data_IF_517550325488
#
_entry.id   IF_517550325488
#
_cell.length_a   1.000
_cell.length_b   1.000
_cell.length_c   1.000
_cell.angle_alpha   90.00
_cell.angle_beta   90.00
_cell.angle_gamma   90.00
#
_symmetry.space_group_name_H-M   'P 1'
#
loop_
_entity.id
_entity.type
_entity.pdbx_description
1 polymer ?
#
# COMPACT_ATOMS: atom_id res chain seq x y z
N UNK A 1 6.49 -7.04 -3.03
CA UNK A 1 7.27 -5.79 -3.05
C UNK A 1 7.04 -4.63 -3.54
N UNK A 2 5.78 -4.41 -4.74
CA UNK A 2 5.08 -3.42 -5.17
C UNK A 2 4.93 -2.24 -3.81
N UNK A 3 3.88 -2.40 -2.63
CA UNK A 3 3.94 -1.67 -1.71
C UNK A 3 4.81 -1.23 -1.30
N UNK A 4 5.44 -2.17 -0.86
CA UNK A 4 7.05 -2.13 -0.16
C UNK A 4 7.95 -0.47 -1.01
N UNK A 5 7.54 -0.70 -2.53
CA UNK A 5 8.72 0.51 -3.10
C UNK A 5 7.61 1.68 -3.39
N UNK A 6 6.34 1.27 -3.64
CA UNK A 6 5.26 2.91 -3.00
C UNK A 6 5.78 3.38 -1.92
N UNK A 7 5.98 2.80 -0.67
CA UNK A 7 5.83 3.11 0.68
C UNK A 7 7.07 4.07 0.57
N UNK A 8 8.46 3.43 0.30
CA UNK A 8 9.43 3.98 0.25
C UNK A 8 9.55 5.60 -0.81
N UNK A 9 8.58 5.86 -1.97
CA UNK A 9 8.17 6.93 -2.44
C UNK A 9 7.22 7.54 -2.17
N UNK A 10 6.35 7.35 -1.00
CA UNK A 10 5.71 8.64 -0.90
C UNK A 10 5.85 8.86 0.89
N UNK A 11 6.58 8.23 1.20
CA UNK A 11 6.81 8.13 2.68
C UNK A 11 7.75 9.56 2.58
N UNK A 12 7.20 10.70 3.82
CA UNK A 12 7.90 11.79 3.15
C UNK A 12 7.61 12.80 2.15
N UNK A 13 6.91 12.14 1.27
CA UNK A 13 6.47 13.43 -0.12
C UNK A 13 5.23 14.11 0.46
N UNK A 14 5.20 15.37 -0.37
CA UNK A 14 4.55 16.38 0.23
C UNK A 14 2.92 16.03 -0.52
N UNK A 15 2.09 16.09 0.47
CA UNK A 15 0.68 15.25 -0.31
C UNK A 15 0.14 14.04 0.25
N UNK A 16 1.16 13.05 0.84
CA UNK A 16 0.88 11.92 1.12
C UNK A 16 1.18 11.96 2.57
N UNK A 17 0.15 11.20 3.46
CA UNK A 17 0.43 10.59 4.71
C UNK A 17 -0.28 9.23 4.74
N UNK A 18 1.01 8.25 5.15
CA UNK A 18 0.60 6.51 4.94
C UNK A 18 0.22 6.68 7.04
N UNK A 19 -1.40 6.30 6.86
CA UNK A 19 -1.82 5.75 8.54
C UNK A 19 -2.00 4.56 8.42
N UNK A 20 -1.90 3.56 7.57
CA UNK A 20 -1.91 1.83 7.86
C UNK A 20 -1.18 1.06 7.11
N UNK A 21 -0.89 0.20 7.55
CA UNK A 21 -0.73 -1.29 6.33
C UNK A 21 -1.30 -2.51 6.78
N UNK A 22 -1.67 -2.75 5.79
CA UNK A 22 -2.48 -4.03 6.06
C UNK A 22 -1.78 -5.27 5.04
N UNK A 23 -1.02 -5.96 6.03
CA UNK A 23 -0.29 -7.28 5.26
C UNK A 23 -0.15 -8.39 6.39
N UNK A 24 -0.32 -9.81 5.90
CA UNK A 24 -0.59 -10.75 7.22
C UNK A 24 0.33 -11.70 7.79
N UNK A 25 1.60 -10.54 7.31
CA UNK A 25 3.42 -10.63 7.33
C UNK A 25 3.34 -10.34 8.57
N UNK A 26 4.15 -10.70 9.62
CA UNK A 26 4.58 -9.68 11.01
C UNK A 26 5.36 -8.74 10.67
N UNK A 27 4.94 -7.93 11.52
CA UNK A 27 5.84 -6.42 11.74
C UNK A 27 7.56 -6.61 11.64
N UNK A 28 7.89 -7.10 12.39
CA UNK A 28 9.16 -7.40 12.37
C UNK A 28 9.29 -7.86 11.18
N UNK A 29 9.09 -8.67 10.03
CA UNK A 29 9.51 -9.27 8.74
C UNK A 29 8.76 -8.22 8.02
N UNK A 30 8.05 -7.21 8.08
CA UNK A 30 7.76 -6.15 7.08
C UNK A 30 8.89 -5.09 7.63
N UNK A 31 9.34 -4.82 8.31
CA UNK A 31 10.68 -4.13 8.76
C UNK A 31 11.91 -4.78 8.38
N UNK A 32 12.26 -5.67 8.00
CA UNK A 32 13.14 -6.59 7.97
C UNK A 32 13.21 -6.43 6.39
N UNK A 33 12.47 -6.51 5.70
CA UNK A 33 11.89 -6.26 4.03
C UNK A 33 11.88 -4.94 3.30
N UNK A 34 11.53 -3.81 4.49
CA UNK A 34 11.80 -2.71 3.86
C UNK A 34 12.95 -2.06 4.04
N UNK A 35 13.93 -2.56 5.21
CA UNK A 35 15.28 -2.55 5.63
C UNK A 35 16.12 -2.66 4.53
N UNK A 36 16.01 -3.72 3.71
CA UNK A 36 16.92 -4.63 2.79
C UNK A 36 16.11 -5.03 1.35
N UNK A 37 16.60 -4.78 0.33
CA UNK A 37 16.26 -5.16 -0.73
C UNK A 37 17.47 -5.08 -1.57
N UNK A 38 17.52 -6.65 -1.91
CA UNK A 38 18.67 -6.39 -3.34
C UNK A 38 19.12 -5.90 -4.62
N UNK A 39 17.86 -5.94 -4.81
CA UNK A 39 17.59 -4.96 -6.58
C UNK A 39 17.61 -3.32 -5.79
N UNK A 40 16.57 -3.17 -5.55
CA UNK A 40 16.11 -1.07 -5.20
C UNK A 40 17.37 -0.68 -4.11
N UNK A 41 18.07 -1.70 -3.50
CA UNK A 41 18.72 -1.20 -2.43
C UNK A 41 18.46 -1.27 -1.12
N UNK A 42 19.31 -0.85 -0.02
CA UNK A 42 19.01 -0.44 1.24
C UNK A 42 17.92 0.60 1.97
N UNK A 43 17.35 0.61 2.20
CA UNK A 43 16.45 1.53 2.60
C UNK A 43 17.04 2.89 3.93
N UNK A 44 17.64 1.78 4.33
CA UNK A 44 18.46 2.19 6.25
C UNK A 44 19.85 1.69 5.95
N UNK A 45 20.48 2.13 4.98
CA UNK A 45 22.06 1.93 4.88
C UNK A 45 22.83 3.26 3.98
N UNK A 46 24.15 3.24 4.11
CA UNK A 46 25.18 4.09 3.57
C UNK A 46 25.44 3.99 1.70
N UNK A 47 23.90 3.43 1.08
CA UNK A 47 23.77 3.77 -0.28
C UNK A 47 23.26 5.27 -1.07
N UNK A 48 23.89 6.09 -0.77
CA UNK A 48 22.97 7.43 -0.70
C UNK A 48 23.13 8.05 0.42
N UNK A 49 22.46 9.07 0.28
CA UNK A 49 22.06 10.23 1.35
C UNK A 49 21.18 9.61 2.15
N UNK A 50 20.27 9.20 2.05
CA UNK A 50 19.18 8.56 2.28
C UNK A 50 18.73 7.06 3.65
N UNK A 51 19.40 7.74 4.65
CA UNK A 51 19.44 6.34 5.64
C UNK A 51 18.24 6.99 6.72
N UNK A 52 17.18 5.92 5.82
CA UNK A 52 15.74 5.94 7.23
C UNK A 52 16.20 4.85 8.41
N UNK A 53 15.38 5.09 9.94
CA UNK A 53 15.78 4.61 10.82
C UNK A 53 14.27 3.54 10.60
N UNK A 54 14.42 1.94 10.35
CA UNK A 54 13.21 1.34 10.83
C UNK A 54 13.10 0.56 11.94
N UNK A 55 12.10 0.35 12.87
CA UNK A 55 12.25 -0.30 13.95
C UNK A 55 10.12 -1.19 13.57
N UNK A 56 9.82 -2.04 14.44
CA UNK A 56 8.81 -2.63 14.66
C UNK A 56 8.29 -2.74 15.88
N UNK A 57 7.21 -3.03 16.18
CA UNK A 57 6.81 -3.42 17.59
C UNK A 57 5.52 -4.14 16.95
N UNK A 58 5.67 -5.70 17.70
CA UNK A 58 4.74 -6.60 17.61
C UNK A 58 3.16 -6.52 18.15
N UNK A 59 2.02 -7.08 17.63
CA UNK A 59 0.31 -7.07 17.96
C UNK A 59 0.91 -7.55 19.55
N UNK A 60 -0.25 -6.92 20.33
CA UNK A 60 -0.02 -7.49 21.86
C UNK A 60 -1.56 -8.24 21.25
N UNK A 61 -1.52 -9.69 21.92
CA UNK A 61 -2.69 -10.58 21.83
C UNK A 61 -3.03 -10.42 23.22
N UNK A 62 -4.77 -10.78 23.56
CA UNK A 62 -5.17 -11.41 24.86
C UNK A 62 -4.85 -12.56 25.20
N UNK A 63 -5.44 -12.81 26.17
CA UNK A 63 -4.80 -14.19 26.96
C UNK A 63 -5.19 -15.15 26.29
N UNK A 64 -6.23 -15.45 25.54
CA UNK A 64 -6.41 -16.49 24.66
C UNK A 64 -5.40 -16.84 23.42
N UNK A 65 -4.53 -15.92 22.84
CA UNK A 65 -3.30 -15.78 22.66
C UNK A 65 -3.60 -16.09 21.15
N UNK A 66 -5.01 -15.13 20.71
CA UNK A 66 -5.57 -14.86 19.16
C UNK A 66 -5.76 -13.52 18.88
N UNK A 67 -6.80 -13.12 20.04
CA UNK A 67 -7.65 -12.09 19.60
C UNK A 67 -6.42 -10.76 19.55
N UNK A 68 -6.51 -10.03 18.62
CA UNK A 68 -5.79 -8.93 18.67
C UNK A 68 -5.97 -8.04 19.62
N UNK A 69 -5.29 -7.53 20.56
CA UNK A 69 -5.73 -6.34 21.46
C UNK A 69 -5.30 -4.80 20.98
N UNK A 70 -3.96 -4.75 20.50
CA UNK A 70 -3.08 -3.87 19.78
C UNK A 70 -2.91 -4.49 18.77
N UNK A 71 -2.51 -3.45 17.42
CA UNK A 71 -2.14 -3.66 16.45
C UNK A 71 -0.74 -4.12 16.40
N UNK A 72 0.11 -4.52 15.46
CA UNK A 72 1.73 -4.33 15.41
C UNK A 72 1.95 -3.05 15.04
N UNK A 73 3.18 -2.26 14.74
CA UNK A 73 3.71 -1.53 14.07
C UNK A 73 4.88 -1.34 12.81
N UNK A 74 4.77 -0.44 12.65
CA UNK A 74 6.49 -0.08 12.54
C UNK A 74 6.85 1.23 12.43
N UNK A 75 7.59 1.55 12.61
CA UNK A 75 8.15 3.07 13.14
C UNK A 75 9.45 3.23 12.18
N UNK A 76 9.15 4.15 10.90
CA UNK A 76 10.31 4.70 10.03
C UNK A 76 10.52 6.53 10.84
N UNK A 77 11.75 7.28 11.56
CA UNK A 77 11.79 7.89 11.44
C UNK A 77 11.34 8.80 12.13
N UNK A 78 10.91 7.67 13.12
CA UNK A 78 10.47 8.33 14.62
C UNK A 78 8.73 8.65 14.25
N UNK A 79 8.11 8.06 13.28
CA UNK A 79 6.58 8.12 12.69
C UNK A 79 6.10 6.97 12.52
N UNK A 80 5.39 6.49 13.54
CA UNK A 80 4.97 5.42 13.86
C UNK A 80 3.46 5.13 13.01
N UNK A 81 3.78 3.56 11.96
CA UNK A 81 2.70 3.46 11.39
C UNK A 81 1.88 2.07 11.67
N UNK A 82 0.51 1.79 11.91
CA UNK A 82 -0.10 0.75 12.52
C UNK A 82 -0.11 -0.24 11.07
N UNK A 83 0.21 -1.79 11.85
CA UNK A 83 0.33 -2.88 10.35
C UNK A 83 -1.04 -3.96 11.14
N UNK A 84 -2.03 -3.52 10.36
CA UNK A 84 -3.09 -4.74 10.58
C UNK A 84 -3.03 -6.10 9.75
N UNK A 85 -3.44 -6.74 10.08
CA UNK A 85 -3.27 -8.55 9.29
C UNK A 85 -4.63 -9.12 9.16
N UNK A 86 -5.32 -8.58 8.41
CA UNK A 86 -6.54 -8.76 8.32
C UNK A 86 -6.59 -9.55 6.82
N UNK A 87 -7.33 -10.65 6.76
CA UNK A 87 -7.19 -11.37 5.21
C UNK A 87 -8.41 -10.74 4.43
N UNK A 88 -9.38 -10.11 4.94
CA UNK A 88 -10.81 -9.71 4.15
C UNK A 88 -10.96 -8.06 4.30
N UNK A 89 -10.62 -7.56 3.03
CA UNK A 89 -10.25 -6.29 2.97
C UNK A 89 -11.70 -5.37 3.92
N UNK A 90 -12.93 -6.32 4.18
CA UNK A 90 -14.35 -5.62 4.49
C UNK A 90 -14.16 -5.70 6.17
N UNK A 91 -12.77 -6.26 6.74
CA UNK A 91 -12.64 -6.17 7.75
C UNK A 91 -11.80 -4.47 8.70
N UNK A 92 -11.44 -4.61 7.57
CA UNK A 92 -10.28 -3.69 7.97
C UNK A 92 -11.13 -2.11 8.37
N UNK A 93 -10.26 -1.08 8.58
CA UNK A 93 -10.78 -0.18 9.96
C UNK A 93 -10.37 1.32 9.27
N UNK A 94 -10.65 1.42 7.26
CA UNK A 94 -10.39 2.21 6.75
C UNK A 94 -11.73 3.69 7.00
N UNK A 95 -13.21 3.33 7.17
CA UNK A 95 -13.93 4.21 7.86
C UNK A 95 -13.52 5.07 8.60
N UNK A 96 -12.95 4.11 10.15
CA UNK A 96 -12.38 4.70 11.22
C UNK A 96 -11.06 5.88 11.25
N UNK A 97 -10.19 5.04 9.97
CA UNK A 97 -9.16 5.79 9.89
C UNK A 97 -9.40 7.10 9.02
N UNK A 98 -10.71 7.43 8.36
CA UNK A 98 -10.78 8.69 7.37
C UNK A 98 -9.52 8.36 6.09
N UNK A 99 -9.97 7.30 5.61
CA UNK A 99 -8.93 6.80 4.47
C UNK A 99 -9.55 7.28 3.31
N UNK A 100 -8.48 7.90 2.42
CA UNK A 100 -8.59 8.44 1.50
C UNK A 100 -8.74 7.56 0.43
N UNK A 101 -7.62 7.08 0.18
CA UNK A 101 -7.43 6.04 -1.27
C UNK A 101 -6.21 4.66 -0.07
N UNK A 102 -6.91 3.91 -0.56
CA UNK A 102 -5.96 2.41 -0.55
C UNK A 102 -5.05 2.53 -2.04
N UNK A 103 -4.13 1.79 -1.55
CA UNK A 103 -2.98 1.31 -2.74
C UNK A 103 -3.04 -0.05 -2.35
N UNK A 104 -3.79 -0.39 -3.25
CA UNK A 104 -3.79 -2.10 -2.99
C UNK A 104 -2.77 -3.11 -4.31
N UNK A 105 -1.61 -3.17 -3.59
CA UNK A 105 -0.56 -4.03 -3.85
C UNK A 105 -0.35 -5.76 -3.18
N UNK A 106 -2.09 -6.24 -3.23
CA UNK A 106 -1.54 -8.07 -2.39
C UNK A 106 -1.72 -8.61 -3.93
N UNK A 107 -2.37 -8.27 -4.71
CA UNK A 107 -2.66 -9.18 -6.18
C UNK A 107 -3.73 -10.29 -6.61
N UNK A 108 -4.34 -9.47 -4.45
CA UNK A 108 -5.41 -10.67 -4.25
C UNK A 108 -7.29 -10.02 -4.78
N UNK A 109 -7.00 -8.57 -5.02
CA UNK A 109 -8.81 -7.60 -4.93
C UNK A 109 -8.05 -7.33 -6.59
N UNK A 110 -7.23 -7.95 -7.40
CA UNK A 110 -7.20 -6.92 -8.93
C UNK A 110 -8.30 -7.04 -9.75
N UNK A 111 -9.56 -6.52 -9.21
CA UNK A 111 -10.71 -6.42 -9.83
C UNK A 111 -12.03 -5.41 -9.32
N UNK A 112 -12.63 -4.58 -10.06
CA UNK A 112 -13.71 -3.51 -9.68
C UNK A 112 -14.25 -4.06 -8.72
N UNK A 113 -14.88 -5.51 -8.80
CA UNK A 113 -15.57 -5.74 -7.77
C UNK A 113 -15.11 -6.77 -6.41
N UNK A 114 -13.68 -6.96 -6.46
CA UNK A 114 -13.24 -7.43 -5.50
C UNK A 114 -12.41 -6.50 -4.35
N UNK A 115 -12.22 -4.95 -5.49
CA UNK A 115 -11.93 -4.22 -4.75
C UNK A 115 -13.05 -3.02 -4.26
N UNK A 116 -14.31 -3.57 -4.48
CA UNK A 116 -15.23 -3.05 -4.18
C UNK A 116 -15.53 -2.68 -2.36
N UNK A 117 -15.16 -4.23 -1.85
CA UNK A 117 -14.30 -4.96 -0.46
C UNK A 117 -13.86 -3.54 0.56
N UNK A 118 -12.89 -2.84 -0.37
CA UNK A 118 -12.26 -1.40 0.16
C UNK A 118 -12.81 -0.22 0.59
N UNK A 119 -13.74 -0.03 -0.74
CA UNK A 119 -14.89 0.93 -0.30
C UNK A 119 -15.87 0.88 0.60
N UNK A 120 -16.37 -0.76 0.67
CA UNK A 120 -17.65 -0.86 1.54
C UNK A 120 -16.28 -0.93 3.01
N UNK A 121 -15.54 -0.99 3.32
CA UNK A 121 -14.90 -0.81 4.62
C UNK A 121 -14.78 0.51 4.69
N UNK A 122 -15.00 1.97 3.86
CA UNK A 122 -14.63 3.26 4.28
C UNK A 122 -13.83 4.14 3.57
N UNK A 123 -12.70 3.38 2.55
CA UNK A 123 -12.20 4.06 1.71
C UNK A 123 -12.33 4.46 0.41
N UNK A 124 -12.32 6.31 0.49
CA UNK A 124 -13.10 6.40 -0.61
C UNK A 124 -12.61 6.55 -2.11
N UNK A 125 -11.53 6.10 -2.23
CA UNK A 125 -11.00 5.66 -3.72
C UNK A 125 -9.84 4.73 -3.57
N UNK A 126 -9.52 3.00 -4.46
CA UNK A 126 -8.90 2.11 -4.85
C UNK A 126 -8.22 2.15 -5.67
N UNK A 127 -6.91 2.30 -5.76
CA UNK A 127 -5.36 2.61 -6.63
C UNK A 127 -5.03 0.74 -6.86
N UNK A 128 -5.61 0.25 -7.80
CA UNK A 128 -5.09 -1.56 -8.15
C UNK A 128 -3.28 -1.15 -8.86
N UNK A 129 -2.30 -1.64 -7.97
CA UNK A 129 -0.92 -1.56 -8.43
C UNK A 129 -1.00 -3.38 -9.66
N UNK A 130 -2.15 -3.17 -10.46
CA UNK A 130 -2.27 -4.08 -11.57
C UNK A 130 -3.46 -4.83 -12.45
N UNK A 131 -3.38 -5.13 -13.43
CA UNK A 131 -4.76 -4.96 -14.59
C UNK A 131 -5.36 -6.00 -13.54
N UNK A 132 -6.51 -5.04 -13.99
CA UNK A 132 -8.07 -5.45 -13.16
C UNK A 132 -8.96 -5.62 -14.05
N UNK A 133 -8.81 -5.76 -15.18
CA UNK A 133 -10.08 -5.71 -16.25
C UNK A 133 -9.98 -4.93 -17.01
N UNK A 134 -11.22 -4.79 -17.98
CA UNK A 134 -12.36 -3.69 -18.48
C UNK A 134 -13.23 -2.96 -18.41
N UNK A 135 -13.62 -2.91 -16.99
CA UNK A 135 -14.86 -2.71 -16.22
C UNK A 135 -14.06 -1.19 -15.49
N UNK A 136 -13.03 -0.91 -15.25
CA UNK A 136 -12.63 -0.03 -14.71
C UNK A 136 -11.63 1.17 -15.35
N UNK A 137 -11.34 2.12 -15.08
CA UNK A 137 -10.09 2.76 -15.60
C UNK A 137 -8.58 2.31 -15.32
N UNK A 138 -8.29 2.29 -16.53
CA UNK A 138 -6.99 1.65 -16.46
C UNK A 138 -5.44 2.95 -16.74
N UNK A 139 -4.91 3.38 -15.76
CA UNK A 139 -4.15 4.90 -15.88
C UNK A 139 -2.53 4.39 -16.08
N UNK A 140 -1.70 4.76 -17.04
CA UNK A 140 -0.54 4.68 -17.16
C UNK A 140 -0.18 6.30 -16.74
N UNK A 141 0.87 6.38 -15.65
CA UNK A 141 1.12 8.14 -15.68
C UNK A 141 2.00 8.94 -16.44
N UNK A 142 1.65 9.84 -16.90
CA UNK A 142 2.13 11.09 -18.32
C UNK A 142 1.73 10.34 -19.64
N UNK A 143 0.98 9.27 -19.66
CA UNK A 143 0.25 8.96 -21.22
C UNK A 143 -1.16 9.15 -20.96
N UNK A 144 -2.01 8.48 -20.09
CA UNK A 144 -3.53 9.53 -19.69
C UNK A 144 -4.27 9.41 -18.61
N UNK A 145 -3.65 10.00 -17.47
CA UNK A 145 -3.89 10.55 -15.98
C UNK A 145 -4.60 11.27 -16.24
N UNK A 146 -4.89 12.68 -17.43
CA UNK A 146 -5.78 13.20 -17.75
C UNK A 146 -7.31 12.55 -18.18
N UNK A 147 -7.50 11.43 -18.51
CA UNK A 147 -8.78 10.68 -18.71
C UNK A 147 -9.41 10.71 -17.31
N UNK A 148 -8.95 11.00 -16.07
CA UNK A 148 -8.99 10.73 -14.73
C UNK A 148 -10.37 11.40 -14.41
N UNK A 149 -11.35 10.59 -13.79
CA UNK A 149 -12.58 11.91 -13.14
C UNK A 149 -12.73 11.53 -11.95
N UNK A 150 -13.42 12.65 -11.26
CA UNK A 150 -13.32 12.69 -10.03
C UNK A 150 -14.51 11.40 -9.37
N UNK A 151 -15.10 11.14 -10.43
CA UNK A 151 -16.14 10.08 -10.11
C UNK A 151 -15.28 8.45 -9.89
N UNK A 152 -14.11 8.40 -10.56
CA UNK A 152 -13.64 7.02 -10.99
C UNK A 152 -12.92 6.82 -9.19
N UNK A 153 -13.52 5.84 -8.36
CA UNK A 153 -13.69 5.34 -7.47
C UNK A 153 -12.73 4.72 -7.19
N UNK A 154 -13.00 3.55 -8.19
CA UNK A 154 -11.87 2.33 -8.48
C UNK A 154 -10.59 2.20 -9.83
N UNK A 155 -10.07 2.15 -9.88
CA UNK A 155 -8.71 2.43 -10.79
C UNK A 155 -7.46 1.57 -10.85
N UNK A 156 -7.11 1.34 -11.90
CA UNK A 156 -5.93 0.15 -12.16
C UNK A 156 -5.17 1.33 -12.62
N UNK A 157 -3.47 0.95 -12.01
CA UNK A 157 -2.07 1.26 -12.47
C UNK A 157 -1.69 0.81 -13.29
N UNK A 158 -2.31 0.14 -14.12
CA UNK A 158 -2.10 -0.74 -15.17
C UNK A 158 -0.87 -1.91 -14.74
N UNK A 159 -0.55 -2.59 -15.85
CA UNK A 159 0.43 -3.79 -15.47
C UNK A 159 2.47 -3.34 -16.02
N UNK A 160 2.91 -3.85 -15.22
CA UNK A 160 4.61 -3.47 -15.48
C UNK A 160 4.84 -3.27 -16.74
N UNK A 161 4.92 -3.97 -17.83
CA UNK A 161 4.83 -4.05 -19.12
C UNK A 161 4.08 -3.01 -20.12
N UNK A 162 3.14 -2.72 -19.51
CA UNK A 162 2.28 -1.39 -20.19
C UNK A 162 2.65 0.26 -19.14
N UNK A 163 3.36 0.02 -18.40
CA UNK A 163 3.80 1.12 -17.54
C UNK A 163 5.40 1.12 -18.42
N UNK A 164 5.86 0.02 -18.77
CA UNK A 164 6.84 0.05 -19.91
C UNK A 164 6.45 0.67 -20.97
N UNK A 165 5.81 0.08 -21.66
CA UNK A 165 5.49 0.65 -23.10
C UNK A 165 4.68 1.63 -23.75
N UNK A 166 4.00 1.83 -22.91
CA UNK A 166 2.58 3.05 -23.40
C UNK A 166 3.75 4.42 -22.86
N UNK A 167 4.03 4.51 -22.86
CA UNK A 167 5.47 5.79 -22.64
C UNK A 167 6.43 6.11 -23.37
N UNK A 168 6.85 4.81 -23.82
CA UNK A 168 8.02 4.90 -25.29
C UNK A 168 6.82 4.73 -26.55
N UNK A 169 5.79 4.39 -26.83
CA UNK A 169 4.81 4.65 -27.49
C UNK A 169 4.08 6.59 -27.73
N UNK A 170 4.00 6.62 -26.93
CA UNK A 170 3.60 8.12 -26.76
C UNK A 170 4.14 9.05 -27.23
#
# INVERSE_FOLDING_TARGET
>A
RIGRLAFRQMFGAEGYEIVAINDLTSPAMLAHLLKYDTAQGGYCGKIGENTHTVSSKEPVLAEDGKTVVTPGSITVDGKEITIYAMPKAQDLPWKALDVDVVLECTGFYCSKAKSQAHIDAGAKKVVISAPAGNDLPTIVFSVNENTLTKDDTIISAASCTTNCLAPMAK
#
